data_IF_919783520734
#
_entry.id   IF_919783520734
#
_cell.length_a   1.000
_cell.length_b   1.000
_cell.length_c   1.000
_cell.angle_alpha   90.00
_cell.angle_beta   90.00
_cell.angle_gamma   90.00
#
_symmetry.space_group_name_H-M   'P 1'
#
loop_
_entity.id
_entity.type
_entity.pdbx_description
1 polymer ?
#
# COMPACT_ATOMS: atom_id res chain seq x y z
N UNK A 1 -67.89 -5.81 -0.89
CA UNK A 1 -68.60 -4.46 -1.15
C UNK A 1 -67.99 -3.19 -1.74
N UNK A 2 -68.44 -3.16 -2.95
CA UNK A 2 -68.15 -1.87 -3.27
C UNK A 2 -68.02 -0.91 -2.68
N UNK A 3 -67.38 0.97 -3.08
CA UNK A 3 -67.49 2.03 -3.25
C UNK A 3 -66.26 2.60 -4.06
N UNK A 4 -66.43 3.25 -5.02
CA UNK A 4 -66.38 3.70 -5.86
C UNK A 4 -66.99 5.44 -4.99
N UNK A 5 -65.71 6.17 -5.40
CA UNK A 5 -66.29 7.52 -6.25
C UNK A 5 -64.67 7.91 -5.91
N UNK A 6 -64.06 8.42 -7.49
CA UNK A 6 -64.32 9.52 -8.71
C UNK A 6 -64.36 10.46 -7.92
N UNK A 7 -63.20 11.61 -8.70
CA UNK A 7 -62.89 12.18 -9.75
C UNK A 7 -61.70 13.36 -9.46
N UNK A 8 -60.57 13.36 -10.11
CA UNK A 8 -60.26 13.84 -11.54
C UNK A 8 -60.27 15.89 -11.19
N UNK A 9 -59.04 16.15 -11.54
CA UNK A 9 -58.93 17.26 -12.39
C UNK A 9 -58.37 18.87 -11.96
N UNK A 10 -57.27 19.14 -10.76
CA UNK A 10 -56.64 19.86 -12.14
C UNK A 10 -55.22 20.53 -11.65
N UNK A 11 -54.43 20.04 -12.92
CA UNK A 11 -53.48 21.18 -13.44
C UNK A 11 -53.81 22.79 -12.73
N UNK A 12 -52.12 23.52 -12.14
CA UNK A 12 -51.56 23.85 -12.54
C UNK A 12 -50.95 25.12 -11.68
N UNK A 13 -49.50 25.56 -12.07
CA UNK A 13 -48.34 26.89 -11.76
C UNK A 13 -48.22 27.17 -10.59
N UNK A 14 -46.64 26.57 -10.69
CA UNK A 14 -45.45 27.75 -9.86
C UNK A 14 -45.83 28.51 -8.86
N UNK A 15 -44.26 28.13 -8.15
CA UNK A 15 -43.46 29.61 -7.36
C UNK A 15 -42.64 28.47 -6.54
N UNK A 16 -41.03 28.74 -6.64
CA UNK A 16 -40.07 28.36 -5.80
C UNK A 16 -40.52 29.02 -4.48
N UNK A 17 -39.80 28.64 -3.46
CA UNK A 17 -39.30 29.49 -2.38
C UNK A 17 -37.94 29.12 -1.78
N UNK A 18 -36.52 29.60 -2.20
CA UNK A 18 -36.58 30.87 -1.86
C UNK A 18 -36.57 30.70 -0.15
N UNK A 19 -35.05 30.71 -0.22
CA UNK A 19 -35.03 30.57 1.31
C UNK A 19 -35.12 32.07 2.51
N UNK A 20 -35.99 31.83 3.70
CA UNK A 20 -36.05 33.65 4.36
C UNK A 20 -36.07 32.75 5.83
N UNK A 21 -35.11 32.01 6.61
CA UNK A 21 -35.25 32.34 8.06
C UNK A 21 -34.60 33.71 8.41
N UNK A 22 -35.31 34.11 8.78
CA UNK A 22 -35.29 35.28 10.19
C UNK A 22 -35.78 34.75 11.31
N UNK A 23 -34.13 34.73 11.90
CA UNK A 23 -34.26 34.58 13.33
C UNK A 23 -33.61 35.92 14.31
N UNK A 24 -34.42 36.24 15.20
CA UNK A 24 -34.37 37.58 15.32
C UNK A 24 -33.19 38.12 16.98
N UNK A 25 -32.13 39.03 16.60
CA UNK A 25 -31.57 40.37 17.57
C UNK A 25 -32.00 39.99 18.74
N UNK A 26 -30.79 39.79 19.73
CA UNK A 26 -30.15 40.89 20.52
C UNK A 26 -29.23 40.15 21.31
N UNK A 27 -27.73 40.69 20.74
CA UNK A 27 -26.56 41.14 21.86
C UNK A 27 -25.44 41.36 21.45
N UNK A 28 -25.21 42.28 21.72
CA UNK A 28 -23.59 43.07 21.37
C UNK A 28 -22.41 42.62 22.07
N UNK A 29 -21.58 42.26 21.22
CA UNK A 29 -20.58 41.06 21.63
C UNK A 29 -20.26 40.08 21.94
N UNK A 30 -20.01 39.38 21.19
CA UNK A 30 -19.39 37.60 21.01
C UNK A 30 -18.84 37.51 19.44
N UNK A 31 -17.42 37.39 18.89
CA UNK A 31 -16.63 36.91 19.81
C UNK A 31 -16.62 35.92 19.93
N UNK A 32 -16.84 34.47 19.47
CA UNK A 32 -17.25 33.55 19.45
C UNK A 32 -17.13 32.24 18.27
N UNK A 33 -15.45 31.53 18.20
CA UNK A 33 -14.34 31.87 19.59
C UNK A 33 -13.23 31.99 18.62
N UNK A 34 -12.41 32.68 18.61
CA UNK A 34 -11.08 33.18 18.00
C UNK A 34 -10.54 32.60 18.99
N UNK A 35 -9.88 30.79 18.34
CA UNK A 35 -9.02 30.23 19.21
C UNK A 35 -8.18 30.00 17.77
N UNK A 36 -6.92 30.58 17.32
CA UNK A 36 -6.53 30.50 15.97
C UNK A 36 -6.10 29.22 15.87
N UNK A 37 -6.35 28.56 14.90
CA UNK A 37 -6.15 26.60 14.39
C UNK A 37 -4.72 26.58 14.99
N UNK A 38 -4.69 25.77 15.50
CA UNK A 38 -3.42 25.31 15.82
C UNK A 38 -2.95 24.21 14.63
N UNK A 39 -2.13 24.56 14.12
CA UNK A 39 -2.48 23.57 12.49
C UNK A 39 -1.52 22.16 12.97
N UNK A 40 -0.88 21.99 14.36
CA UNK A 40 -0.34 20.94 14.96
C UNK A 40 -0.80 19.72 16.06
N UNK A 41 -2.54 20.52 16.47
CA UNK A 41 -3.15 19.07 17.85
C UNK A 41 -3.72 18.32 17.48
N UNK A 42 -4.45 18.01 16.31
CA UNK A 42 -5.44 17.01 15.84
C UNK A 42 -6.96 17.47 16.22
N UNK A 43 -7.09 18.65 16.80
CA UNK A 43 -8.07 19.17 17.18
C UNK A 43 -8.73 20.41 16.12
N UNK A 44 -9.83 20.23 15.98
CA UNK A 44 -10.81 21.72 15.21
C UNK A 44 -10.60 22.51 16.28
N UNK A 45 -9.69 23.37 16.58
CA UNK A 45 -9.18 24.56 17.39
C UNK A 45 -10.89 25.88 16.97
N UNK A 46 -11.05 25.93 16.47
CA UNK A 46 -11.80 27.11 15.49
C UNK A 46 -13.29 26.92 15.34
N UNK A 47 -12.86 25.91 15.46
CA UNK A 47 -15.09 24.98 15.28
C UNK A 47 -15.38 24.90 13.61
N UNK A 48 -14.93 25.08 12.65
CA UNK A 48 -15.10 25.43 11.28
C UNK A 48 -15.49 23.73 10.97
N UNK A 49 -14.95 23.07 11.44
CA UNK A 49 -15.30 21.07 11.14
C UNK A 49 -14.02 20.86 10.12
N UNK A 50 -13.01 21.68 10.07
CA UNK A 50 -11.34 21.32 9.33
C UNK A 50 -10.68 21.09 10.61
N UNK A 51 -9.47 20.20 10.24
CA UNK A 51 -8.42 20.00 11.57
C UNK A 51 -6.57 19.82 10.88
N UNK A 52 -6.07 20.39 11.47
CA UNK A 52 -4.69 20.99 11.23
C UNK A 52 -4.40 21.45 9.50
N UNK A 53 -3.84 20.79 8.68
CA UNK A 53 -3.57 20.86 7.05
C UNK A 53 -4.78 21.26 6.62
N UNK A 54 -5.62 20.43 6.35
CA UNK A 54 -6.73 20.06 6.38
C UNK A 54 -7.82 21.84 6.56
N UNK A 55 -7.71 22.59 7.34
CA UNK A 55 -7.63 24.02 7.39
C UNK A 55 -7.60 24.88 6.79
N UNK A 56 -8.27 25.66 6.22
CA UNK A 56 -7.87 26.72 5.81
C UNK A 56 -7.34 27.60 5.81
N UNK A 57 -7.17 28.01 7.32
CA UNK A 57 -6.49 29.12 8.27
C UNK A 57 -4.92 28.90 8.79
N UNK A 58 -4.67 27.20 8.18
CA UNK A 58 -3.29 26.45 8.50
C UNK A 58 -2.55 26.71 6.87
N UNK A 59 -3.03 27.35 6.08
CA UNK A 59 -2.44 27.71 4.76
C UNK A 59 -0.91 28.15 4.51
N UNK A 60 -1.00 28.83 5.71
CA UNK A 60 0.07 29.55 5.72
C UNK A 60 1.61 28.75 6.76
N UNK A 61 1.09 28.00 7.18
CA UNK A 61 1.72 27.63 8.43
C UNK A 61 3.21 26.77 8.19
N UNK A 62 3.82 26.66 8.42
CA UNK A 62 5.27 26.44 8.31
C UNK A 62 5.31 24.72 8.27
N UNK A 63 4.51 24.16 9.03
CA UNK A 63 4.44 22.98 9.48
C UNK A 63 3.85 22.25 8.14
N UNK A 64 2.28 23.09 7.68
CA UNK A 64 1.60 22.82 6.31
C UNK A 64 2.38 22.29 5.24
N UNK A 65 3.67 23.38 5.08
CA UNK A 65 4.11 23.10 3.42
C UNK A 65 5.53 22.23 3.65
N UNK A 66 5.79 21.66 5.26
CA UNK A 66 7.19 20.33 5.22
C UNK A 66 6.88 19.18 5.53
N UNK A 67 5.49 19.12 6.03
CA UNK A 67 5.28 17.60 6.99
C UNK A 67 3.58 18.34 6.91
N UNK A 68 2.65 17.90 6.51
CA UNK A 68 1.14 17.60 7.23
C UNK A 68 1.17 16.96 8.24
N UNK A 69 0.72 17.83 9.38
CA UNK A 69 1.28 17.68 10.89
C UNK A 69 -0.09 16.94 11.68
N UNK A 70 -0.36 16.21 10.65
CA UNK A 70 -1.26 14.76 10.80
C UNK A 70 -0.52 13.24 10.48
N UNK A 71 1.05 14.15 9.78
CA UNK A 71 2.63 12.80 10.05
C UNK A 71 2.90 13.27 11.29
N UNK A 72 2.54 12.85 12.47
CA UNK A 72 3.69 12.87 13.29
C UNK A 72 5.00 12.09 14.01
N UNK A 73 5.53 11.51 12.56
CA UNK A 73 7.19 11.15 12.61
C UNK A 73 7.09 10.70 11.21
N UNK A 74 8.08 11.80 11.07
CA UNK A 74 8.91 11.28 9.88
C UNK A 74 8.87 9.80 9.21
N UNK A 75 8.43 9.26 8.64
CA UNK A 75 8.23 8.02 7.99
C UNK A 75 9.88 7.02 8.45
N UNK A 76 10.15 5.91 8.81
CA UNK A 76 11.21 5.02 9.10
C UNK A 76 10.85 4.05 7.95
N UNK A 77 11.73 4.30 6.79
CA UNK A 77 10.91 3.63 5.50
C UNK A 77 11.69 2.13 5.58
N UNK A 78 12.04 1.35 6.31
CA UNK A 78 12.90 0.10 6.97
C UNK A 78 11.93 -0.77 8.25
N UNK A 79 11.02 -0.19 8.59
CA UNK A 79 10.33 -0.64 9.71
C UNK A 79 9.28 -1.11 10.10
N UNK A 80 8.41 -1.56 8.91
CA UNK A 80 7.23 -1.83 8.92
C UNK A 80 6.25 -1.47 9.55
N UNK A 81 6.41 0.21 10.06
CA UNK A 81 5.15 0.56 10.63
C UNK A 81 5.28 1.52 9.99
N UNK A 82 3.31 2.30 10.27
CA UNK A 82 3.23 3.61 9.69
C UNK A 82 3.93 4.43 10.81
N UNK A 83 4.20 4.97 10.54
CA UNK A 83 5.23 6.02 11.47
C UNK A 83 3.97 7.42 11.49
N UNK A 84 4.01 7.75 10.34
CA UNK A 84 3.58 9.48 10.17
C UNK A 84 1.48 8.57 10.48
N UNK A 85 1.07 7.93 10.07
CA UNK A 85 -0.19 7.59 10.38
C UNK A 85 -1.00 7.92 8.69
N UNK A 86 -0.82 8.02 7.91
CA UNK A 86 -1.28 8.15 6.64
C UNK A 86 -1.84 6.75 6.11
N UNK A 87 -1.32 5.64 6.62
CA UNK A 87 -2.00 4.24 6.30
C UNK A 87 -1.27 3.62 5.17
N UNK A 88 0.24 4.06 4.75
CA UNK A 88 1.11 3.89 4.05
C UNK A 88 2.26 3.01 4.99
N UNK A 89 3.31 2.59 4.64
CA UNK A 89 4.55 1.78 5.37
C UNK A 89 5.79 1.57 4.46
N UNK A 90 6.83 2.44 4.83
CA UNK A 90 7.88 1.56 4.44
C UNK A 90 8.15 2.40 2.40
N UNK A 91 8.45 1.21 1.72
CA UNK A 91 8.43 1.73 0.48
C UNK A 91 7.25 2.06 -0.52
N UNK A 92 6.18 1.36 0.37
CA UNK A 92 4.30 1.57 -0.05
C UNK A 92 4.40 3.24 0.12
N UNK A 93 4.80 4.16 1.21
CA UNK A 93 4.95 5.47 1.76
C UNK A 93 5.43 6.63 0.50
N UNK A 94 4.74 7.47 0.25
CA UNK A 94 5.21 8.23 -0.70
C UNK A 94 6.28 9.31 -0.02
N UNK A 95 6.49 9.56 1.21
CA UNK A 95 7.13 10.03 1.89
C UNK A 95 8.59 9.05 1.78
N UNK A 96 8.78 8.03 1.29
CA UNK A 96 9.64 7.25 1.23
C UNK A 96 10.37 7.50 0.24
N UNK A 97 9.50 8.26 -1.26
CA UNK A 97 10.19 8.02 -2.43
C UNK A 97 11.66 8.74 -2.50
N UNK A 98 12.10 9.10 -1.55
CA UNK A 98 13.72 9.86 -1.63
C UNK A 98 14.46 8.50 -0.60
N UNK A 99 14.26 7.61 -0.24
CA UNK A 99 14.83 6.84 0.84
C UNK A 99 15.72 6.00 -0.28
N UNK A 100 17.25 5.71 0.46
CA UNK A 100 17.76 4.72 -0.52
C UNK A 100 18.02 3.62 -0.40
N UNK A 101 16.60 3.06 0.30
CA UNK A 101 16.50 1.83 0.49
C UNK A 101 15.12 1.47 -0.53
N UNK A 102 14.41 2.33 -1.08
CA UNK A 102 13.74 2.78 -1.69
C UNK A 102 13.61 2.58 -2.85
N UNK A 103 14.50 2.46 -3.64
CA UNK A 103 15.10 2.27 -5.44
C UNK A 103 14.97 1.38 -6.12
N UNK A 104 15.16 1.24 -7.42
CA UNK A 104 14.69 0.61 -8.45
C UNK A 104 13.66 -0.58 -8.66
N UNK A 105 13.47 -1.24 -7.39
CA UNK A 105 12.99 -2.80 -7.54
C UNK A 105 12.37 -3.07 -5.70
N UNK A 106 12.71 -1.96 -4.63
CA UNK A 106 11.95 -2.60 -3.53
C UNK A 106 10.65 -1.61 -3.25
N UNK A 107 9.96 -2.50 -2.61
CA UNK A 107 8.34 -2.42 -2.17
C UNK A 107 7.84 -2.39 -1.33
N UNK A 108 8.52 -3.12 -0.16
CA UNK A 108 8.40 -3.12 1.31
C UNK A 108 10.08 -3.99 1.78
N UNK A 109 10.04 -3.87 3.23
CA UNK A 109 11.19 -3.94 4.03
C UNK A 109 11.23 -5.48 3.94
N UNK A 110 11.52 -6.26 2.78
CA UNK A 110 11.40 -8.01 3.02
C UNK A 110 12.59 -8.28 2.69
N UNK A 111 12.66 -9.59 2.62
CA UNK A 111 14.11 -10.56 3.61
C UNK A 111 15.21 -10.21 2.25
N UNK A 112 14.63 -9.59 1.22
CA UNK A 112 15.32 -9.26 -0.14
C UNK A 112 16.05 -7.66 -0.61
N UNK A 113 15.87 -7.31 0.15
CA UNK A 113 15.36 -5.68 0.10
C UNK A 113 16.47 -5.05 0.73
N UNK A 114 17.38 -5.75 1.37
CA UNK A 114 18.87 -5.19 2.08
C UNK A 114 19.92 -5.24 0.39
N UNK A 115 20.94 -3.94 1.20
CA UNK A 115 22.27 -3.91 0.14
C UNK A 115 22.62 -4.83 -0.16
N UNK A 116 22.61 -6.27 0.67
CA UNK A 116 23.81 -7.40 0.21
C UNK A 116 23.11 -8.44 -0.77
N UNK A 117 21.46 -8.37 -0.75
CA UNK A 117 20.89 -9.18 -1.41
C UNK A 117 20.69 -8.68 -2.32
N UNK A 118 20.66 -6.88 -3.11
CA UNK A 118 20.66 -6.07 -3.68
C UNK A 118 21.11 -5.89 -4.95
N UNK A 119 22.69 -6.39 -4.34
CA UNK A 119 23.86 -6.47 -4.77
C UNK A 119 23.87 -7.59 -5.32
N UNK A 120 23.38 -8.35 -5.65
CA UNK A 120 23.29 -10.11 -6.20
C UNK A 120 22.15 -9.96 -7.08
N UNK A 121 21.12 -9.62 -7.06
CA UNK A 121 19.76 -9.19 -8.10
C UNK A 121 19.98 -8.54 -8.67
N UNK A 122 20.35 -7.25 -8.30
CA UNK A 122 20.56 -6.15 -9.93
C UNK A 122 21.79 -6.77 -10.55
N UNK A 123 22.79 -7.81 -10.31
CA UNK A 123 23.95 -7.96 -10.73
C UNK A 123 23.80 -9.10 -11.94
N UNK A 124 23.86 -8.24 -13.46
CA UNK A 124 23.45 -9.07 -14.44
C UNK A 124 24.26 -10.35 -14.85
N UNK A 125 25.62 -10.43 -14.09
CA UNK A 125 25.91 -11.78 -14.52
C UNK A 125 25.70 -12.38 -13.59
N UNK A 126 24.84 -12.65 -13.29
CA UNK A 126 23.62 -13.68 -12.03
C UNK A 126 22.30 -13.53 -12.87
N UNK A 127 22.63 -15.15 -13.62
CA UNK A 127 21.25 -15.35 -14.09
C UNK A 127 20.18 -15.93 -13.22
N UNK A 128 19.26 -15.54 -12.30
CA UNK A 128 18.50 -15.50 -10.81
C UNK A 128 17.55 -16.78 -11.68
N UNK A 129 17.05 -16.36 -12.89
CA UNK A 129 16.35 -17.35 -13.35
C UNK A 129 16.54 -18.33 -13.10
N UNK A 130 17.62 -18.75 -14.32
CA UNK A 130 18.31 -19.74 -14.20
C UNK A 130 18.72 -20.67 -13.30
N UNK A 131 19.24 -20.07 -12.14
CA UNK A 131 19.56 -20.75 -10.92
C UNK A 131 18.40 -21.20 -10.36
N UNK A 132 17.37 -20.65 -10.08
CA UNK A 132 16.08 -20.68 -9.13
C UNK A 132 15.50 -21.82 -9.74
N UNK A 133 15.59 -21.87 -11.30
CA UNK A 133 14.83 -23.11 -12.06
C UNK A 133 15.66 -24.08 -11.96
N UNK A 134 16.88 -24.31 -12.11
CA UNK A 134 18.28 -25.00 -11.90
C UNK A 134 17.53 -25.87 -10.48
N UNK A 135 17.88 -24.85 -9.17
CA UNK A 135 17.49 -25.50 -7.64
C UNK A 135 16.02 -26.41 -8.13
N UNK A 136 15.24 -25.69 -8.70
CA UNK A 136 13.75 -26.38 -8.50
C UNK A 136 13.37 -27.61 -9.32
N UNK A 137 14.05 -27.52 -10.01
CA UNK A 137 14.38 -28.97 -11.01
C UNK A 137 15.39 -30.45 -10.44
N UNK A 138 16.40 -29.85 -9.51
CA UNK A 138 17.71 -30.66 -8.80
C UNK A 138 16.59 -30.88 -7.63
N UNK A 139 16.05 -30.16 -7.10
CA UNK A 139 14.94 -30.84 -6.10
C UNK A 139 13.91 -31.22 -6.13
N UNK A 140 13.11 -31.17 -6.92
CA UNK A 140 11.81 -32.06 -7.29
C UNK A 140 11.66 -32.74 -6.76
N UNK A 141 12.41 -34.08 -6.56
CA UNK A 141 11.87 -35.32 -6.20
C UNK A 141 12.35 -35.34 -4.41
N UNK A 142 12.99 -34.37 -3.95
CA UNK A 142 13.07 -34.37 -2.51
C UNK A 142 11.86 -34.28 -1.37
N UNK A 143 11.91 -35.11 -0.44
CA UNK A 143 11.32 -35.05 0.55
C UNK A 143 10.81 -33.80 0.93
N UNK A 144 11.82 -32.96 0.96
CA UNK A 144 12.01 -31.76 1.75
C UNK A 144 12.13 -30.60 0.70
N UNK A 145 11.35 -30.44 -0.23
CA UNK A 145 11.51 -29.53 -1.39
C UNK A 145 11.64 -28.22 -1.22
N UNK A 146 10.56 -27.42 -0.52
CA UNK A 146 11.34 -26.23 0.21
C UNK A 146 12.67 -26.36 0.62
N UNK A 147 12.85 -26.88 1.71
CA UNK A 147 14.48 -26.73 2.48
C UNK A 147 15.47 -26.57 1.36
N UNK A 148 14.97 -27.51 0.28
CA UNK A 148 16.13 -28.40 -0.74
C UNK A 148 16.51 -26.65 -1.79
N UNK A 149 15.61 -26.22 -1.86
CA UNK A 149 15.63 -25.01 -3.06
C UNK A 149 16.02 -23.84 -2.40
N UNK A 150 15.16 -23.89 -1.09
CA UNK A 150 16.03 -22.65 -0.31
C UNK A 150 17.72 -23.06 0.04
N UNK A 151 17.91 -23.63 0.51
CA UNK A 151 19.52 -23.72 0.56
C UNK A 151 20.13 -24.35 -0.70
N UNK A 152 19.60 -24.18 -1.80
CA UNK A 152 20.09 -24.30 -3.35
C UNK A 152 20.62 -23.28 -3.63
N UNK A 153 19.61 -22.14 -3.56
CA UNK A 153 19.20 -20.90 -4.18
C UNK A 153 20.22 -20.36 -3.13
N UNK A 154 20.50 -20.52 -2.05
CA UNK A 154 21.01 -19.77 -0.89
C UNK A 154 22.86 -20.20 -1.55
N UNK A 155 22.84 -20.98 -1.50
CA UNK A 155 24.17 -21.70 -2.02
C UNK A 155 25.14 -21.51 -2.71
N UNK A 156 23.97 -21.05 -4.06
CA UNK A 156 24.27 -20.87 -5.30
C UNK A 156 24.65 -19.51 -5.90
N UNK A 157 23.74 -18.44 -5.25
CA UNK A 157 23.71 -17.30 -5.79
C UNK A 157 24.49 -16.51 -4.67
N UNK A 158 24.35 -17.01 -2.83
CA UNK A 158 24.90 -16.66 -2.06
C UNK A 158 23.97 -15.10 -1.42
N UNK A 159 22.75 -15.63 -1.61
CA UNK A 159 21.73 -14.12 -1.17
C UNK A 159 21.20 -14.45 0.16
N UNK A 160 21.11 -14.18 1.55
CA UNK A 160 20.54 -13.55 2.82
C UNK A 160 19.91 -15.55 2.82
N UNK A 161 19.69 -16.15 3.82
CA UNK A 161 19.10 -16.96 4.26
C UNK A 161 17.04 -16.80 4.22
N UNK A 162 17.06 -15.48 4.26
CA UNK A 162 15.39 -14.80 4.55
C UNK A 162 15.30 -14.35 3.20
N UNK A 163 16.33 -13.84 2.06
CA UNK A 163 16.01 -13.82 0.90
C UNK A 163 15.73 -14.80 0.08
N UNK A 164 16.85 -16.09 0.12
CA UNK A 164 16.28 -17.52 -0.13
C UNK A 164 15.44 -18.02 0.20
N UNK A 165 15.00 -18.48 1.07
CA UNK A 165 13.45 -18.79 1.78
C UNK A 165 12.20 -18.18 1.04
N UNK A 166 12.51 -17.01 0.29
CA UNK A 166 11.37 -16.48 -0.17
C UNK A 166 11.55 -16.81 -2.25
N UNK A 167 12.72 -16.81 -2.28
CA UNK A 167 12.54 -17.89 -3.69
C UNK A 167 12.02 -19.16 -3.16
N UNK A 168 13.01 -19.54 -2.08
CA UNK A 168 12.09 -21.53 -1.84
C UNK A 168 10.23 -21.53 -1.76
N UNK A 169 9.98 -20.53 -1.17
CA UNK A 169 8.42 -20.37 -0.87
C UNK A 169 7.83 -20.21 -2.22
N UNK A 170 8.46 -19.33 -3.33
CA UNK A 170 8.19 -19.07 -4.64
C UNK A 170 7.64 -20.69 -5.35
N UNK A 171 8.70 -21.20 -5.16
CA UNK A 171 9.02 -22.26 -5.71
C UNK A 171 7.90 -23.71 -5.18
N UNK A 172 8.20 -23.78 -4.10
CA UNK A 172 6.67 -24.55 -3.08
C UNK A 172 5.67 -24.39 -3.47
N UNK A 173 4.83 -22.84 -3.96
CA UNK A 173 3.93 -22.20 -4.56
C UNK A 173 3.77 -22.61 -5.88
N UNK A 174 4.64 -22.89 -6.64
CA UNK A 174 4.56 -22.71 -7.47
C UNK A 174 4.56 -24.88 -8.15
N UNK A 175 4.78 -25.17 -7.45
CA UNK A 175 4.86 -27.12 -7.26
C UNK A 175 3.77 -27.14 -7.02
N UNK A 176 2.58 -26.68 -6.14
CA UNK A 176 1.68 -26.82 -5.47
C UNK A 176 0.32 -26.18 -5.70
N UNK A 177 0.32 -24.97 -6.58
CA UNK A 177 -0.72 -24.15 -7.26
C UNK A 177 -0.71 -24.11 -8.83
N UNK A 178 0.47 -24.36 -9.69
CA UNK A 178 0.89 -23.82 -10.84
C UNK A 178 1.80 -25.18 -11.81
N UNK A 179 1.86 -26.09 -10.92
CA UNK A 179 2.52 -27.55 -11.55
C UNK A 179 1.83 -27.94 -12.87
N UNK A 180 0.22 -27.76 -13.11
CA UNK A 180 0.11 -28.11 -14.78
C UNK A 180 0.34 -27.58 -15.47
N UNK A 181 0.37 -26.04 -15.19
CA UNK A 181 0.83 -24.89 -16.17
C UNK A 181 2.07 -25.27 -16.03
N UNK A 182 3.16 -25.52 -15.49
CA UNK A 182 5.07 -25.27 -15.40
C UNK A 182 5.17 -26.43 -15.93
N UNK A 183 4.49 -27.31 -15.86
CA UNK A 183 5.14 -29.02 -16.09
C UNK A 183 5.96 -29.00 -17.44
N UNK A 184 5.39 -28.13 -18.69
CA UNK A 184 6.50 -28.08 -19.95
C UNK A 184 7.69 -26.81 -19.70
N UNK A 185 7.93 -26.76 -18.36
CA UNK A 185 9.12 -25.42 -18.28
C UNK A 185 8.08 -23.65 -18.19
N UNK A 186 8.82 -22.51 -18.59
CA UNK A 186 8.24 -21.59 -18.41
C UNK A 186 7.95 -21.41 -20.28
N UNK A 187 6.50 -21.19 -19.73
CA UNK A 187 4.98 -20.92 -20.58
C UNK A 187 4.71 -19.97 -19.76
N UNK A 188 3.80 -19.19 -21.12
CA UNK A 188 2.85 -17.87 -20.62
C UNK A 188 1.50 -18.30 -20.18
N UNK A 189 1.56 -19.67 -19.73
CA UNK A 189 0.19 -20.18 -19.32
C UNK A 189 0.98 -20.12 -17.49
N UNK A 190 2.49 -20.61 -17.22
CA UNK A 190 3.12 -21.09 -16.17
C UNK A 190 2.81 -19.41 -15.11
N UNK A 191 3.40 -18.88 -16.33
CA UNK A 191 3.68 -17.61 -15.56
C UNK A 191 2.55 -16.51 -15.71
N UNK A 192 1.14 -16.86 -16.35
CA UNK A 192 0.32 -16.35 -15.30
C UNK A 192 -0.30 -16.74 -14.75
N UNK A 193 -0.16 -18.02 -14.05
CA UNK A 193 -0.27 -18.74 -12.66
C UNK A 193 0.28 -18.65 -11.64
N UNK A 194 1.37 -18.11 -11.39
CA UNK A 194 2.62 -17.59 -10.96
C UNK A 194 2.25 -16.20 -10.53
N UNK A 195 2.10 -15.43 -11.44
CA UNK A 195 1.50 -14.38 -11.35
C UNK A 195 0.34 -13.84 -10.58
N UNK A 196 -0.55 -14.89 -10.79
CA UNK A 196 -1.77 -14.61 -9.82
C UNK A 196 -2.20 -15.59 -8.35
N UNK A 197 -0.91 -16.49 -8.45
CA UNK A 197 -1.08 -17.24 -7.44
C UNK A 197 -0.12 -17.32 -6.33
N UNK A 198 1.02 -16.72 -6.70
CA UNK A 198 2.44 -16.94 -5.95
C UNK A 198 2.98 -15.53 -6.15
N UNK A 199 3.21 -14.37 -6.47
CA UNK A 199 3.68 -13.14 -6.87
C UNK A 199 3.39 -12.59 -5.65
N UNK A 200 1.90 -12.32 -5.42
CA UNK A 200 2.14 -11.34 -4.65
C UNK A 200 2.68 -12.12 -2.71
N UNK A 201 2.64 -13.08 -2.50
CA UNK A 201 3.17 -13.64 -1.32
C UNK A 201 4.83 -13.57 -1.63
N UNK A 202 5.78 -13.57 -2.67
CA UNK A 202 6.30 -13.55 -3.19
C UNK A 202 7.07 -11.65 -2.91
N UNK A 203 6.55 -11.19 -3.19
CA UNK A 203 6.56 -9.86 -3.12
C UNK A 203 6.41 -9.04 -1.66
N UNK A 204 5.51 -10.06 -0.85
CA UNK A 204 5.23 -9.30 0.31
C UNK A 204 6.64 -9.98 1.20
N UNK A 205 7.15 -11.33 1.02
CA UNK A 205 8.01 -12.07 1.77
C UNK A 205 9.23 -11.31 1.42
N UNK A 206 9.70 -10.95 -0.31
CA UNK A 206 11.07 -10.52 -0.40
C UNK A 206 11.33 -9.15 -0.62
N UNK A 207 10.44 -8.30 -0.57
CA UNK A 207 10.22 -7.04 -0.57
C UNK A 207 10.58 -6.35 -1.82
N UNK A 208 10.57 -7.16 -2.94
CA UNK A 208 10.83 -6.22 -4.02
C UNK A 208 9.96 -6.68 -4.71
N UNK A 209 9.91 -6.63 -6.48
CA UNK A 209 9.08 -6.34 -6.76
C UNK A 209 9.93 -6.29 -8.35
N UNK A 210 10.16 -7.11 -9.40
CA UNK A 210 10.18 -7.44 -10.64
C UNK A 210 12.39 -8.06 -10.79
N UNK A 211 12.41 -8.72 -11.32
CA UNK A 211 12.58 -8.64 -12.58
C UNK A 211 11.96 -10.12 -13.84
#
# INVERSE_FOLDING_TARGET
MKNIILAFVLLSFAAGCSDDDKSNNSNTNNVNNVTAEICDDTLDNDGDGATDCDDTDCTAAANCSTNNVNNVTAEICDDTVDNDGDGATDCDDTDCAAAANCSTNNVSNGACDNAADLAIIENPEVDQDAITGTCTQSCFFDGDFLGCVTECVQTDTGLSAGCSACYGGTADCGKTNCMTACMGGASPECEACLNENCHPAFVTCAGIEGQ
#
